data_IF_672568915077
#
_entry.id   IF_672568915077
#
_cell.length_a   1.000
_cell.length_b   1.000
_cell.length_c   1.000
_cell.angle_alpha   90.00
_cell.angle_beta   90.00
_cell.angle_gamma   90.00
#
_symmetry.space_group_name_H-M   'P 1'
#
loop_
_entity.id
_entity.type
_entity.pdbx_description
1 polymer ?
#
# COMPACT_ATOMS: atom_id res chain seq x y z
N UNK A 1 -43.03 17.00 17.23
CA UNK A 1 -41.49 16.91 17.28
C UNK A 1 -41.33 17.05 15.86
N UNK A 2 -40.38 17.69 15.31
CA UNK A 2 -39.89 17.71 13.79
C UNK A 2 -39.11 16.22 13.48
N UNK A 3 -39.83 15.71 12.53
CA UNK A 3 -39.22 14.43 11.48
C UNK A 3 -37.66 15.22 11.34
N UNK A 4 -36.91 14.84 12.18
CA UNK A 4 -35.44 14.78 11.16
C UNK A 4 -35.65 14.29 10.05
N UNK A 5 -35.00 15.04 9.52
CA UNK A 5 -34.39 14.65 7.52
C UNK A 5 -33.29 14.07 7.58
N UNK A 6 -33.76 13.31 6.60
CA UNK A 6 -32.60 12.28 6.21
C UNK A 6 -31.16 13.31 5.82
N UNK A 7 -31.12 14.13 5.23
CA UNK A 7 -30.00 14.95 5.40
C UNK A 7 -29.46 15.50 6.34
N UNK A 8 -30.39 15.89 7.35
CA UNK A 8 -29.62 16.27 8.71
C UNK A 8 -29.31 15.16 9.29
N UNK A 9 -29.16 14.08 9.12
CA UNK A 9 -28.66 12.61 9.40
C UNK A 9 -27.22 12.35 8.98
N UNK A 10 -27.69 12.63 7.72
CA UNK A 10 -26.17 12.28 6.69
C UNK A 10 -25.12 13.09 7.21
N UNK A 11 -25.29 14.59 7.52
CA UNK A 11 -24.96 15.62 7.25
C UNK A 11 -24.02 15.46 8.94
N UNK A 12 -24.82 14.86 10.18
CA UNK A 12 -24.49 14.91 11.71
C UNK A 12 -23.34 13.66 11.32
N UNK A 13 -23.72 12.66 10.79
CA UNK A 13 -22.99 11.26 10.27
C UNK A 13 -21.18 11.47 10.24
N UNK A 14 -21.15 12.43 8.95
CA UNK A 14 -20.44 13.20 8.09
C UNK A 14 -19.22 13.91 9.31
N UNK A 15 -19.76 14.83 9.75
CA UNK A 15 -19.32 15.70 10.57
C UNK A 15 -18.76 14.93 12.03
N UNK A 16 -19.30 13.54 12.25
CA UNK A 16 -18.56 12.85 13.32
C UNK A 16 -17.25 11.94 12.70
N UNK A 17 -17.59 11.60 11.80
CA UNK A 17 -16.55 10.69 10.76
C UNK A 17 -15.01 11.68 10.13
N UNK A 18 -15.69 12.90 9.86
CA UNK A 18 -14.56 13.84 9.56
C UNK A 18 -13.69 14.07 10.90
N UNK A 19 -13.98 14.18 11.49
CA UNK A 19 -13.56 14.47 12.87
C UNK A 19 -13.09 13.35 13.51
N UNK A 20 -13.55 12.27 13.72
CA UNK A 20 -12.99 10.83 13.55
C UNK A 20 -11.50 10.96 12.18
N UNK A 21 -11.47 11.09 11.58
CA UNK A 21 -10.77 11.18 10.87
C UNK A 21 -9.24 12.64 10.57
N UNK A 22 -10.03 13.77 11.18
CA UNK A 22 -9.09 14.29 11.59
C UNK A 22 -7.89 14.29 12.74
N UNK A 23 -9.29 13.65 13.70
CA UNK A 23 -7.80 12.88 15.18
C UNK A 23 -6.83 11.85 14.27
N UNK A 24 -7.54 11.04 13.75
CA UNK A 24 -6.46 9.37 13.29
C UNK A 24 -5.32 10.17 12.71
N UNK A 25 -5.49 11.20 12.25
CA UNK A 25 -4.26 12.46 11.63
C UNK A 25 -3.29 12.68 12.66
N UNK A 26 -3.50 13.25 13.75
CA UNK A 26 -3.33 14.18 14.81
C UNK A 26 -2.61 13.08 16.09
N UNK A 27 -3.15 12.01 16.38
CA UNK A 27 -2.29 10.92 17.05
C UNK A 27 -3.04 9.88 16.50
N UNK A 28 -2.45 8.57 17.25
CA UNK A 28 -2.39 6.95 16.77
C UNK A 28 -3.75 6.19 16.79
N UNK A 29 -4.27 6.08 15.62
CA UNK A 29 -6.02 5.35 15.67
C UNK A 29 -6.20 4.56 16.91
N UNK A 30 -5.15 3.85 17.28
CA UNK A 30 -5.75 2.69 18.68
C UNK A 30 -5.96 4.06 19.94
N UNK A 31 -5.51 4.92 20.07
CA UNK A 31 -5.79 5.99 21.04
C UNK A 31 -7.01 6.90 20.88
N UNK A 32 -7.22 7.24 19.66
CA UNK A 32 -8.71 7.58 19.65
C UNK A 32 -9.99 7.06 20.23
N UNK A 33 -10.06 8.18 21.19
CA UNK A 33 -11.62 7.45 22.13
C UNK A 33 -12.92 8.85 21.74
N UNK A 34 -13.81 8.11 21.91
CA UNK A 34 -15.06 8.78 22.24
C UNK A 34 -15.25 9.69 22.45
N UNK A 35 -14.66 9.65 23.39
CA UNK A 35 -14.28 11.56 24.61
C UNK A 35 -13.55 12.75 23.41
N UNK A 36 -12.49 12.11 22.52
CA UNK A 36 -11.97 13.33 21.56
C UNK A 36 -12.81 13.43 20.45
N UNK A 37 -14.03 12.42 20.37
CA UNK A 37 -14.96 12.98 19.18
C UNK A 37 -15.66 13.86 19.39
N UNK A 38 -16.37 13.78 20.98
CA UNK A 38 -16.89 14.92 21.32
C UNK A 38 -16.59 15.97 21.88
N UNK A 39 -15.53 16.17 22.09
CA UNK A 39 -15.02 17.34 22.16
C UNK A 39 -14.31 17.39 21.28
N UNK A 40 -14.06 17.39 20.03
CA UNK A 40 -13.64 17.73 18.55
C UNK A 40 -15.27 18.21 17.91
N UNK A 41 -16.16 18.23 17.77
CA UNK A 41 -17.51 17.70 17.55
C UNK A 41 -18.24 18.91 18.17
N UNK A 42 -18.06 18.94 19.12
CA UNK A 42 -19.03 19.96 20.10
C UNK A 42 -20.44 19.32 20.34
N UNK A 43 -20.35 18.17 20.11
CA UNK A 43 -21.91 17.09 20.25
C UNK A 43 -21.84 16.95 21.64
N UNK A 44 -23.33 16.49 21.69
CA UNK A 44 -23.47 15.95 23.38
C UNK A 44 -23.26 14.64 23.49
N UNK A 45 -22.87 13.83 24.23
CA UNK A 45 -22.69 12.46 24.48
C UNK A 45 -23.72 11.57 24.04
N UNK A 46 -25.23 12.41 24.25
CA UNK A 46 -26.01 11.31 23.95
C UNK A 46 -26.76 12.03 22.32
N UNK A 47 -26.37 12.61 21.50
CA UNK A 47 -26.20 12.79 20.30
C UNK A 47 -24.90 12.24 19.55
N UNK A 48 -24.31 11.77 20.11
CA UNK A 48 -23.43 11.15 19.15
C UNK A 48 -23.46 9.38 19.80
N UNK A 49 -23.91 9.02 20.59
CA UNK A 49 -24.53 7.75 21.14
C UNK A 49 -25.85 7.34 20.36
N UNK A 50 -26.82 8.36 19.60
CA UNK A 50 -27.27 8.24 18.79
C UNK A 50 -26.95 7.30 17.51
N UNK A 51 -26.56 7.89 17.26
CA UNK A 51 -25.37 7.03 15.95
C UNK A 51 -24.44 6.26 15.84
N UNK A 52 -23.88 5.86 16.72
CA UNK A 52 -22.90 5.09 17.11
C UNK A 52 -22.81 4.28 18.24
N UNK A 53 -22.49 3.41 18.71
CA UNK A 53 -22.78 2.50 19.65
C UNK A 53 -21.51 2.74 20.44
N UNK A 54 -20.47 2.70 19.57
CA UNK A 54 -19.16 3.12 20.36
C UNK A 54 -17.98 3.26 18.72
N UNK A 55 -16.74 3.78 19.36
CA UNK A 55 -15.64 3.89 18.37
C UNK A 55 -15.40 3.24 17.34
N UNK A 56 -15.59 1.87 17.53
CA UNK A 56 -15.18 1.04 16.35
C UNK A 56 -16.67 1.15 15.43
N UNK A 57 -17.41 1.77 15.23
CA UNK A 57 -18.66 1.85 14.76
C UNK A 57 -18.21 2.97 13.78
N UNK A 58 -17.90 3.77 14.33
CA UNK A 58 -17.50 5.31 13.75
C UNK A 58 -16.12 5.06 13.03
N UNK A 59 -15.22 4.55 13.24
CA UNK A 59 -13.48 3.89 12.52
C UNK A 59 -14.30 3.46 11.03
N UNK A 60 -15.29 2.21 11.46
CA UNK A 60 -16.16 1.36 10.43
C UNK A 60 -17.12 2.36 9.05
N UNK A 61 -17.76 3.42 9.40
CA UNK A 61 -18.18 4.51 8.88
C UNK A 61 -17.28 5.19 8.15
N UNK A 62 -16.18 5.78 9.10
CA UNK A 62 -15.28 6.66 8.73
C UNK A 62 -14.27 6.25 7.56
N UNK A 63 -13.95 4.96 7.86
CA UNK A 63 -13.37 3.79 6.43
C UNK A 63 -14.08 3.74 5.55
N UNK A 64 -15.57 3.29 5.09
CA UNK A 64 -16.06 3.66 4.30
C UNK A 64 -16.40 4.66 3.22
N UNK A 65 -16.37 5.77 3.97
CA UNK A 65 -16.43 6.68 3.33
C UNK A 65 -14.92 7.19 2.69
N UNK A 66 -13.80 6.80 3.56
CA UNK A 66 -12.33 7.77 2.95
C UNK A 66 -12.28 6.23 1.74
N UNK A 67 -12.64 5.26 1.57
CA UNK A 67 -12.16 4.58 0.41
C UNK A 67 -12.91 4.92 -0.50
N UNK A 68 -14.33 5.42 -0.14
CA UNK A 68 -15.01 6.01 -1.70
C UNK A 68 -14.37 7.16 -2.05
N UNK A 69 -14.20 8.38 -1.15
CA UNK A 69 -13.04 9.36 -1.39
C UNK A 69 -12.17 9.55 -2.38
N UNK A 70 -11.29 8.58 -1.51
CA UNK A 70 -10.20 8.38 -2.53
C UNK A 70 -9.92 6.98 -3.17
N UNK A 71 -11.11 6.38 -4.11
CA UNK A 71 -11.10 5.76 -5.10
C UNK A 71 -10.21 5.84 -6.11
N UNK A 72 -9.48 4.83 -6.51
CA UNK A 72 -8.53 4.74 -7.70
C UNK A 72 -8.86 3.29 -8.44
N UNK A 73 -9.99 3.18 -8.36
CA UNK A 73 -10.74 1.44 -9.10
C UNK A 73 -10.55 2.45 -10.33
N UNK A 74 -11.08 3.24 -11.10
CA UNK A 74 -11.70 3.90 -12.29
C UNK A 74 -10.34 4.12 -13.11
N UNK A 75 -9.26 4.35 -12.29
CA UNK A 75 -7.64 4.44 -12.77
C UNK A 75 -6.81 3.45 -13.70
N UNK A 76 -7.04 2.32 -12.52
CA UNK A 76 -6.37 1.36 -12.88
C UNK A 76 -6.88 0.45 -14.33
N UNK A 77 -8.40 0.48 -14.08
CA UNK A 77 -9.08 0.01 -15.41
C UNK A 77 -8.80 0.60 -16.54
N UNK A 78 -9.00 1.90 -16.41
CA UNK A 78 -8.59 3.07 -17.47
C UNK A 78 -6.92 2.56 -18.06
N UNK A 79 -6.09 2.44 -17.49
CA UNK A 79 -5.13 2.07 -17.50
C UNK A 79 -4.39 0.38 -17.94
N UNK A 80 -5.13 -0.31 -17.29
CA UNK A 80 -4.91 -1.66 -17.73
C UNK A 80 -6.02 -1.80 -19.33
N UNK A 81 -7.05 -1.01 -19.32
CA UNK A 81 -8.16 -0.93 -20.58
C UNK A 81 -6.93 -0.75 -21.92
N UNK A 82 -5.84 0.11 -21.28
CA UNK A 82 -4.53 -0.16 -22.95
C UNK A 82 -4.10 -1.20 -23.06
N UNK A 83 -4.01 -2.27 -22.73
CA UNK A 83 -3.52 -3.52 -22.99
C UNK A 83 -3.06 -3.93 -24.74
N UNK A 84 -4.02 -3.36 -25.04
CA UNK A 84 -3.81 -3.71 -26.87
C UNK A 84 -2.87 -2.31 -27.57
N UNK A 85 -2.64 -1.58 -26.94
CA UNK A 85 -1.92 -0.55 -27.18
C UNK A 85 -0.62 -0.50 -26.65
N UNK A 86 -0.54 -0.83 -25.45
CA UNK A 86 0.81 -0.48 -24.94
C UNK A 86 1.53 -2.32 -24.43
N UNK A 87 2.66 -1.79 -23.80
CA UNK A 87 3.55 -3.22 -23.61
C UNK A 87 3.30 -3.31 -22.18
N UNK A 88 3.42 -4.66 -22.12
CA UNK A 88 3.56 -4.78 -20.65
C UNK A 88 3.97 -3.59 -19.57
N UNK A 89 5.36 -3.73 -20.17
CA UNK A 89 6.44 -2.33 -19.47
C UNK A 89 6.12 -1.04 -19.23
N UNK A 90 4.93 -0.62 -20.32
CA UNK A 90 4.01 0.66 -20.33
C UNK A 90 3.13 0.71 -19.55
N UNK A 91 2.59 -0.42 -19.29
CA UNK A 91 1.51 -0.31 -18.63
C UNK A 91 1.98 -0.28 -16.76
N UNK A 92 3.07 -1.58 -16.72
CA UNK A 92 3.95 -1.56 -15.27
C UNK A 92 3.96 0.09 -15.28
N UNK A 93 4.72 0.62 -16.22
CA UNK A 93 5.31 2.34 -15.84
C UNK A 93 4.23 3.07 -15.24
N UNK A 94 3.06 2.82 -16.04
CA UNK A 94 1.61 3.76 -15.83
C UNK A 94 0.82 3.63 -14.50
N UNK A 95 0.84 1.95 -13.98
CA UNK A 95 0.30 2.00 -12.91
C UNK A 95 1.43 2.24 -11.24
N UNK A 96 2.33 1.96 -11.17
CA UNK A 96 3.58 2.44 -10.06
C UNK A 96 3.52 4.17 -10.50
N UNK A 97 3.25 4.65 -11.63
CA UNK A 97 3.36 6.42 -11.64
C UNK A 97 1.91 7.18 -11.03
N UNK A 98 1.03 6.14 -11.21
CA UNK A 98 -0.21 6.19 -10.43
C UNK A 98 -0.32 6.28 -9.12
N UNK A 99 0.54 4.82 -8.81
CA UNK A 99 0.63 4.50 -6.97
C UNK A 99 1.67 6.07 -6.00
N UNK A 100 2.70 5.76 -7.12
CA UNK A 100 3.28 7.05 -6.77
C UNK A 100 2.68 8.54 -6.64
N UNK A 101 2.06 8.99 -7.15
CA UNK A 101 1.11 10.32 -7.21
C UNK A 101 -0.12 10.00 -5.94
N UNK A 102 -0.49 8.66 -6.17
CA UNK A 102 -1.69 8.45 -4.90
C UNK A 102 -0.90 8.32 -4.01
N UNK A 103 0.38 7.94 -3.46
CA UNK A 103 1.35 7.54 -2.40
C UNK A 103 1.88 8.98 -1.67
N UNK A 104 2.00 9.68 -2.54
CA UNK A 104 2.75 11.20 -2.61
C UNK A 104 1.95 12.03 -2.07
N UNK A 105 0.27 12.18 -2.49
CA UNK A 105 -0.70 12.73 -2.01
C UNK A 105 -1.70 12.36 -0.51
N UNK A 106 -1.44 10.75 -0.78
CA UNK A 106 -1.99 10.43 0.67
C UNK A 106 -1.53 10.10 1.48
N UNK A 107 -0.36 10.09 1.92
CA UNK A 107 1.04 9.62 2.31
C UNK A 107 0.46 10.15 4.28
N UNK A 108 -0.04 10.66 4.17
CA UNK A 108 -0.06 11.93 5.68
C UNK A 108 -1.74 11.08 6.04
N UNK A 109 -2.25 10.86 5.49
CA UNK A 109 -4.09 10.77 4.83
C UNK A 109 -4.45 9.22 5.30
N UNK A 110 -5.08 9.19 4.33
CA UNK A 110 -5.12 7.07 4.35
C UNK A 110 -4.36 6.19 4.14
N UNK A 111 -3.08 6.63 3.69
CA UNK A 111 -1.82 5.51 3.79
C UNK A 111 -1.74 5.84 5.86
N UNK A 112 -1.41 6.45 5.96
CA UNK A 112 -1.28 6.53 7.26
C UNK A 112 -2.21 5.92 8.25
N UNK A 113 -3.34 5.84 8.34
CA UNK A 113 -4.44 5.22 8.57
C UNK A 113 -4.87 3.94 8.78
N UNK A 114 -4.14 3.72 7.08
CA UNK A 114 -4.48 2.27 6.30
C UNK A 114 -3.54 1.36 7.53
N UNK A 115 -1.64 1.85 7.62
CA UNK A 115 -0.79 1.55 7.97
C UNK A 115 -1.46 0.64 9.87
N UNK A 116 -1.52 2.48 10.37
CA UNK A 116 -2.02 1.83 12.19
C UNK A 116 -3.46 1.23 11.94
N UNK A 117 -4.20 1.01 10.84
CA UNK A 117 -5.44 -0.65 11.52
C UNK A 117 -4.88 -1.72 11.07
N UNK A 118 -3.69 -2.01 10.32
CA UNK A 118 -2.93 -2.88 9.83
C UNK A 118 -1.74 -3.58 11.26
N UNK A 119 -1.12 -2.44 12.03
CA UNK A 119 -0.66 -2.56 13.25
C UNK A 119 -1.77 -3.17 14.03
N UNK A 120 -3.38 -1.90 14.26
CA UNK A 120 -3.96 -3.05 14.85
C UNK A 120 -4.04 -4.22 15.05
N UNK A 121 -4.44 -4.57 13.46
CA UNK A 121 -4.95 -6.12 13.00
C UNK A 121 -3.77 -6.77 13.74
N UNK A 122 -2.49 -6.52 13.47
CA UNK A 122 -1.34 -7.39 14.31
C UNK A 122 -1.77 -7.78 15.65
N UNK A 123 -2.19 -6.62 16.59
CA UNK A 123 -2.17 -6.66 17.70
C UNK A 123 -3.61 -6.75 18.61
N UNK A 124 -4.73 -6.43 17.36
CA UNK A 124 -5.95 -6.52 18.80
C UNK A 124 -6.57 -7.37 17.14
N UNK A 125 -6.81 -8.44 17.09
CA UNK A 125 -7.52 -9.10 15.47
C UNK A 125 -8.58 -9.12 16.06
N UNK A 126 -9.15 -9.18 17.06
CA UNK A 126 -10.74 -8.91 17.44
C UNK A 126 -11.77 -8.31 17.15
N UNK A 127 -11.06 -6.63 17.12
CA UNK A 127 -11.38 -5.53 16.99
C UNK A 127 -11.22 -5.08 15.74
N UNK A 128 -9.65 -5.33 15.01
CA UNK A 128 -10.33 -5.04 13.84
C UNK A 128 -11.50 -5.96 12.90
N UNK A 129 -11.26 -7.16 12.87
CA UNK A 129 -12.74 -7.86 12.62
C UNK A 129 -13.84 -7.12 12.71
N UNK A 130 -14.44 -6.11 14.04
CA UNK A 130 -15.63 -5.49 13.87
C UNK A 130 -15.55 -4.43 13.30
N UNK A 131 -14.40 -3.58 13.13
CA UNK A 131 -14.44 -2.66 12.24
C UNK A 131 -14.51 -2.61 11.10
N UNK A 132 -13.89 -3.58 10.43
CA UNK A 132 -13.86 -4.37 8.77
C UNK A 132 -15.33 -5.23 8.58
N UNK A 133 -15.46 -5.67 9.18
CA UNK A 133 -16.67 -6.65 9.43
C UNK A 133 -18.33 -6.25 8.64
N UNK A 134 -18.11 -5.07 8.92
CA UNK A 134 -19.20 -4.34 8.14
C UNK A 134 -18.83 -3.86 7.09
N UNK A 135 -18.04 -3.64 6.21
CA UNK A 135 -17.31 -3.14 5.15
C UNK A 135 -17.15 -4.12 3.98
N UNK A 136 -18.09 -4.43 3.06
CA UNK A 136 -18.13 -5.07 2.13
C UNK A 136 -17.24 -4.20 1.15
N UNK A 137 -16.91 -3.30 0.81
CA UNK A 137 -16.47 -2.37 -0.58
C UNK A 137 -14.53 -3.35 -0.84
N UNK A 138 -14.21 -3.56 -1.36
CA UNK A 138 -13.48 -3.76 -1.94
C UNK A 138 -11.95 -2.74 -1.77
N UNK A 139 -10.91 -2.81 -1.02
CA UNK A 139 -10.03 -1.50 -1.03
C UNK A 139 -9.38 -1.26 -2.25
N UNK A 140 -8.79 -0.12 -2.29
CA UNK A 140 -7.77 0.08 -3.54
C UNK A 140 -6.44 -0.63 -3.98
N UNK A 141 -5.93 -1.26 -2.62
CA UNK A 141 -4.92 -2.24 -3.26
C UNK A 141 -5.52 -3.82 -3.33
N UNK A 142 -5.85 -4.31 -2.78
CA UNK A 142 -7.05 -5.16 -2.91
C UNK A 142 -7.57 -5.44 -4.34
N UNK A 143 -8.07 -4.51 -5.09
CA UNK A 143 -8.33 -4.08 -6.29
C UNK A 143 -7.50 -4.09 -7.30
N UNK A 144 -6.58 -3.60 -7.04
CA UNK A 144 -5.21 -2.99 -7.95
C UNK A 144 -4.80 -5.13 -7.68
N UNK A 145 -4.54 -5.57 -6.66
CA UNK A 145 -3.96 -7.15 -6.97
C UNK A 145 -4.97 -8.03 -7.70
N UNK A 146 -6.00 -7.78 -7.75
CA UNK A 146 -6.86 -8.86 -8.54
C UNK A 146 -6.66 -8.58 -9.95
N UNK A 147 -6.86 -7.08 -10.26
CA UNK A 147 -7.13 -6.59 -11.73
C UNK A 147 -5.69 -7.18 -12.31
N UNK A 148 -4.67 -6.54 -11.63
CA UNK A 148 -2.84 -7.02 -12.01
C UNK A 148 -3.05 -8.47 -12.09
N UNK A 149 -3.13 -8.93 -11.59
CA UNK A 149 -3.22 -11.03 -11.05
C UNK A 149 -4.15 -11.05 -12.58
N UNK A 150 -5.48 -11.14 -12.78
CA UNK A 150 -5.99 -11.12 -14.32
C UNK A 150 -5.22 -10.71 -15.38
N UNK A 151 -4.55 -9.10 -15.52
CA UNK A 151 -4.02 -8.59 -16.75
C UNK A 151 -2.78 -10.04 -16.70
N UNK A 152 -1.81 -9.91 -15.42
CA UNK A 152 -0.46 -10.72 -15.95
C UNK A 152 -0.66 -11.97 -16.54
N UNK A 153 -1.85 -12.82 -15.76
CA UNK A 153 -1.85 -13.55 -16.77
C UNK A 153 -2.27 -13.97 -18.02
N UNK A 154 -2.88 -13.66 -18.44
CA UNK A 154 -3.43 -13.26 -19.33
C UNK A 154 -2.29 -12.78 -20.65
N UNK A 155 -1.49 -11.82 -20.01
CA UNK A 155 -0.30 -11.32 -20.93
C UNK A 155 1.05 -12.45 -20.79
N UNK A 156 0.84 -13.49 -19.78
CA UNK A 156 1.71 -14.48 -19.56
C UNK A 156 1.54 -15.53 -20.82
N UNK A 157 0.00 -15.75 -20.97
CA UNK A 157 -0.96 -16.39 -21.84
C UNK A 157 -0.62 -16.63 -23.21
N UNK A 158 -0.31 -15.21 -23.44
CA UNK A 158 -0.43 -14.39 -25.44
C UNK A 158 1.19 -14.01 -25.40
N UNK A 159 2.21 -14.97 -24.80
CA UNK A 159 3.86 -14.46 -24.97
C UNK A 159 4.43 -13.44 -24.86
N UNK A 160 3.64 -11.99 -24.27
CA UNK A 160 3.80 -10.84 -23.83
C UNK A 160 4.81 -10.36 -23.06
N UNK A 161 5.00 -11.33 -22.11
CA UNK A 161 5.47 -11.18 -20.91
C UNK A 161 6.07 -12.40 -20.44
N UNK A 162 7.73 -12.24 -20.75
CA UNK A 162 8.68 -13.46 -20.57
C UNK A 162 9.15 -13.37 -19.01
N UNK A 163 8.80 -13.93 -18.12
CA UNK A 163 8.81 -13.89 -16.84
C UNK A 163 9.80 -15.74 -16.21
N UNK A 164 10.40 -15.37 -15.74
CA UNK A 164 11.21 -16.43 -14.83
C UNK A 164 10.36 -17.15 -14.00
N UNK A 165 9.32 -16.38 -13.73
CA UNK A 165 8.26 -16.74 -12.20
C UNK A 165 7.06 -16.76 -12.87
N UNK A 166 6.36 -17.52 -12.13
CA UNK A 166 4.91 -17.05 -12.19
C UNK A 166 3.97 -16.02 -12.31
N UNK A 167 2.60 -15.50 -12.18
CA UNK A 167 2.23 -14.30 -12.06
C UNK A 167 1.99 -14.35 -10.42
N UNK A 168 1.76 -15.23 -9.85
CA UNK A 168 1.42 -15.10 -8.25
C UNK A 168 2.73 -14.99 -7.48
N UNK A 169 4.12 -15.68 -7.66
CA UNK A 169 5.13 -15.46 -7.36
C UNK A 169 5.64 -13.69 -7.92
N UNK A 170 5.24 -13.45 -8.93
CA UNK A 170 5.21 -11.88 -9.62
C UNK A 170 4.99 -10.90 -8.37
N UNK A 171 3.46 -11.43 -8.07
CA UNK A 171 2.49 -10.00 -7.11
C UNK A 171 3.21 -10.41 -5.92
N UNK A 172 3.37 -11.29 -5.71
CA UNK A 172 3.70 -11.44 -3.97
C UNK A 172 5.06 -10.50 -3.75
N UNK A 173 6.06 -10.35 -4.66
CA UNK A 173 7.16 -9.53 -4.94
C UNK A 173 6.63 -8.34 -4.96
N UNK A 174 5.44 -7.89 -5.58
CA UNK A 174 5.54 -6.61 -6.18
C UNK A 174 5.04 -6.01 -4.85
N UNK A 175 3.91 -6.97 -4.29
CA UNK A 175 3.17 -6.58 -2.96
C UNK A 175 4.46 -6.30 -1.97
N UNK A 176 5.59 -7.16 -1.63
CA UNK A 176 5.99 -7.02 -0.67
C UNK A 176 7.02 -5.96 -0.36
N UNK A 177 7.24 -5.67 -1.72
CA UNK A 177 7.90 -4.28 -1.97
C UNK A 177 7.62 -3.17 -2.29
N UNK A 178 6.01 -2.92 -2.37
CA UNK A 178 5.21 -1.94 -2.44
C UNK A 178 5.02 -1.57 -0.93
N UNK A 179 4.75 -2.51 -0.15
CA UNK A 179 4.58 -2.74 1.57
C UNK A 179 5.70 -2.21 1.98
N UNK A 180 6.72 -2.73 1.68
CA UNK A 180 8.26 -2.00 2.23
C UNK A 180 8.45 -0.49 2.18
N UNK A 181 8.24 -0.42 0.96
CA UNK A 181 8.45 1.17 0.51
C UNK A 181 7.18 2.19 1.38
N UNK A 182 5.75 1.56 1.31
CA UNK A 182 5.29 2.38 2.09
C UNK A 182 5.31 2.42 3.46
N UNK A 183 5.71 1.49 3.79
CA UNK A 183 5.88 1.00 5.43
C UNK A 183 7.01 2.50 5.88
N UNK A 184 8.29 1.75 5.17
CA UNK A 184 9.30 2.93 5.06
C UNK A 184 8.98 4.47 5.04
N UNK A 185 8.05 5.05 4.21
CA UNK A 185 7.70 6.67 3.95
C UNK A 185 7.05 6.69 4.62
N UNK A 186 5.69 5.80 5.62
CA UNK A 186 5.09 6.38 6.35
C UNK A 186 6.17 6.20 7.33
N UNK A 187 6.82 5.76 7.74
CA UNK A 187 7.60 6.02 9.29
C UNK A 187 8.48 7.23 9.13
N UNK A 188 9.15 7.32 8.29
CA UNK A 188 10.20 8.64 7.67
C UNK A 188 9.27 9.96 8.07
N UNK A 189 8.03 9.68 7.45
CA UNK A 189 7.53 11.06 6.93
C UNK A 189 6.69 11.81 8.17
N UNK A 190 5.68 10.69 9.02
CA UNK A 190 4.63 10.87 9.92
C UNK A 190 5.01 10.30 11.16
N UNK A 191 6.15 9.49 11.53
CA UNK A 191 6.70 9.60 13.21
C UNK A 191 7.89 9.75 13.31
N UNK A 192 8.80 10.32 12.53
CA UNK A 192 10.10 10.88 12.73
C UNK A 192 10.46 12.22 12.69
N UNK A 193 10.65 12.44 14.36
CA UNK A 193 10.72 14.28 14.73
C UNK A 193 11.69 14.40 14.59
N UNK A 194 12.82 13.89 14.13
CA UNK A 194 14.23 14.55 13.75
C UNK A 194 14.47 14.16 12.24
N UNK A 195 14.57 15.25 11.29
CA UNK A 195 15.04 15.23 10.19
C UNK A 195 16.68 14.58 10.10
N UNK A 196 16.42 13.43 9.25
CA UNK A 196 17.24 12.23 9.26
C UNK A 196 17.96 12.73 7.97
N UNK A 197 19.13 13.60 7.11
CA UNK A 197 19.81 13.53 6.12
C UNK A 197 19.00 12.29 4.94
N UNK A 198 19.28 10.87 5.38
CA UNK A 198 18.80 9.89 4.71
C UNK A 198 17.07 9.37 4.37
N UNK A 199 16.10 10.70 4.94
CA UNK A 199 14.86 10.94 5.10
C UNK A 199 14.59 11.42 3.69
N UNK A 200 15.43 11.96 2.93
CA UNK A 200 15.01 13.03 1.43
C UNK A 200 15.12 11.39 0.65
N UNK A 201 15.78 10.92 0.58
CA UNK A 201 16.01 9.06 0.03
C UNK A 201 15.04 8.53 0.16
N UNK A 202 13.51 8.28 1.17
CA UNK A 202 12.53 7.81 1.50
C UNK A 202 11.33 8.31 0.76
N UNK A 203 11.50 8.73 -0.32
CA UNK A 203 10.38 9.13 -1.16
C UNK A 203 9.48 8.51 -2.16
N UNK A 204 8.17 8.43 -1.92
CA UNK A 204 7.58 7.43 -2.87
C UNK A 204 7.75 7.53 -4.17
N UNK A 205 7.97 8.31 -4.89
CA UNK A 205 8.40 8.13 -6.49
C UNK A 205 9.58 7.60 -6.83
N UNK A 206 10.84 8.49 -5.79
CA UNK A 206 12.07 8.01 -6.49
C UNK A 206 12.08 5.95 -5.99
N UNK A 207 11.72 5.65 -4.82
CA UNK A 207 11.45 4.27 -4.88
C UNK A 207 11.03 3.36 -5.35
N UNK A 208 9.94 3.66 -5.96
CA UNK A 208 8.47 3.02 -6.99
C UNK A 208 9.07 3.36 -8.06
N UNK A 209 9.82 4.03 -8.67
CA UNK A 209 10.50 4.15 -9.60
C UNK A 209 11.51 3.07 -9.89
N UNK A 210 12.45 3.23 -8.78
CA UNK A 210 13.10 1.76 -8.50
C UNK A 210 12.76 0.40 -8.58
N UNK A 211 11.43 0.55 -8.30
CA UNK A 211 10.93 -0.82 -8.08
C UNK A 211 10.18 -1.16 -9.92
N UNK A 212 9.31 -0.49 -10.71
CA UNK A 212 8.86 -0.19 -11.42
C UNK A 212 10.72 -0.94 -12.39
N UNK A 213 11.71 -0.42 -12.48
CA UNK A 213 12.91 -0.66 -13.14
C UNK A 213 12.93 -1.79 -13.25
N UNK A 214 13.09 -2.56 -11.60
CA UNK A 214 13.20 -3.92 -11.42
C UNK A 214 12.18 -5.03 -12.03
N UNK A 215 10.83 -4.52 -11.67
CA UNK A 215 9.66 -5.21 -12.28
C UNK A 215 9.39 -5.32 -13.96
N UNK A 216 9.81 -4.42 -14.60
CA UNK A 216 10.21 -4.28 -16.26
C UNK A 216 11.52 -5.44 -16.59
N UNK A 217 12.53 -5.42 -15.64
CA UNK A 217 13.60 -6.36 -15.92
C UNK A 217 12.84 -7.71 -16.03
N UNK A 218 12.07 -8.09 -14.71
CA UNK A 218 11.68 -9.29 -14.88
C UNK A 218 10.40 -9.92 -15.40
N UNK A 219 9.56 -8.69 -16.05
CA UNK A 219 8.69 -9.16 -17.21
C UNK A 219 9.47 -9.04 -18.33
N UNK A 220 10.54 -8.17 -18.85
CA UNK A 220 11.22 -8.52 -20.16
C UNK A 220 12.33 -9.27 -20.13
N UNK A 221 12.35 -10.10 -19.40
CA UNK A 221 13.54 -11.09 -19.49
C UNK A 221 13.12 -12.41 -20.22
N UNK A 222 13.77 -12.39 -21.35
CA UNK A 222 13.96 -13.64 -22.27
C UNK A 222 15.06 -14.72 -21.31
N UNK A 223 14.28 -16.12 -21.36
CA UNK A 223 14.89 -17.33 -20.88
C UNK A 223 16.50 -17.13 -21.97
N UNK A 224 17.31 -17.22 -21.05
CA UNK A 224 18.74 -17.02 -21.33
C UNK A 224 18.48 -18.61 -21.66
N UNK A 225 18.82 -18.83 -23.01
CA UNK A 225 18.58 -20.34 -23.56
C UNK A 225 20.03 -20.55 -23.02
N UNK A 226 19.98 -21.57 -22.27
CA UNK A 226 21.04 -22.65 -21.44
C UNK A 226 22.03 -23.09 -22.58
N UNK A 227 22.90 -21.86 -23.36
CA UNK A 227 24.20 -22.96 -24.08
C UNK A 227 25.26 -23.30 -23.11
N UNK A 228 24.73 -24.90 -22.52
CA UNK A 228 25.89 -25.69 -22.70
C UNK A 228 27.03 -25.21 -23.32
N UNK A 229 28.24 -24.81 -22.30
CA UNK A 229 29.36 -24.56 -23.28
C UNK A 229 30.55 -25.22 -22.04
N UNK A 230 30.64 -26.87 -21.80
CA UNK A 230 31.19 -27.81 -21.29
C UNK A 230 32.33 -27.80 -22.05
N UNK A 231 33.51 -26.87 -22.48
CA UNK A 231 34.66 -26.94 -22.74
C UNK A 231 35.92 -26.56 -22.02
N UNK A 232 36.97 -27.21 -21.33
CA UNK A 232 38.42 -26.46 -21.48
C UNK A 232 38.49 -26.19 -19.94
N UNK A 233 38.73 -26.97 -18.93
CA UNK A 233 39.79 -26.04 -17.56
C UNK A 233 41.21 -26.62 -17.80
N UNK A 234 41.73 -26.08 -18.42
CA UNK A 234 43.18 -26.11 -17.96
C UNK A 234 43.04 -25.63 -16.71
N UNK A 235 43.99 -26.37 -15.88
CA UNK A 235 44.68 -26.57 -14.64
C UNK A 235 45.15 -25.32 -14.86
N UNK A 236 45.34 -23.78 -13.69
CA UNK A 236 46.55 -23.25 -12.76
C UNK A 236 46.51 -23.26 -11.77
N UNK A 237 46.89 -24.19 -11.14
CA UNK A 237 47.05 -24.12 -9.73
C UNK A 237 47.74 -22.77 -9.08
N UNK A 238 47.66 -21.86 -8.19
CA UNK A 238 47.52 -20.80 -7.59
C UNK A 238 47.74 -20.91 -6.15
N UNK A 239 49.19 -21.93 -5.74
CA UNK A 239 49.14 -22.11 -4.18
C UNK A 239 49.71 -21.10 -3.28
N UNK A 240 48.48 -20.79 -2.62
CA UNK A 240 48.59 -19.97 -1.63
C UNK A 240 49.22 -20.67 -0.09
N UNK A 241 50.73 -21.10 -0.10
CA UNK A 241 50.83 -21.51 1.25
C UNK A 241 52.85 -20.99 1.36
N UNK A 242 52.72 -19.87 2.12
CA UNK A 242 54.01 -19.96 3.16
C UNK A 242 54.20 -18.25 2.95
N UNK A 243 54.00 -17.64 3.83
CA UNK A 243 54.98 -16.72 4.39
C UNK A 243 54.28 -16.28 5.78
N UNK A 244 54.84 -17.19 6.63
CA UNK A 244 54.33 -16.74 8.28
C UNK A 244 55.88 -17.40 8.68
N UNK A 245 56.88 -16.51 8.92
CA UNK A 245 58.55 -16.83 9.72
C UNK A 245 59.22 -15.65 9.46
N UNK A 246 59.55 -14.45 10.64
CA UNK A 246 60.56 -14.22 10.71
C UNK A 246 60.65 -12.29 11.02
N UNK A 247 61.12 -12.04 12.19
CA UNK A 247 61.63 -11.08 13.03
C UNK A 247 61.24 -10.38 13.99
N UNK A 248 61.60 -10.56 15.26
CA UNK A 248 62.00 -9.55 16.38
C UNK A 248 60.76 -8.99 17.02
#
# INVERSE_FOLDING_TARGET
MPKVTEEYIVNKKKRITDAAYELCLEKTVSTVTMQDIIDRTGFSQGGIYRFYKDIDDIFSDMIRQMRERVSIKEKIDEILGQKEILTPQEITDRLFAMLADFMEKELMGIEKIDFELSVLAMNRPDRIEKIMGGIQEVGNMEYLTMRTMEYFKEQAALGRIHANMNAEELLAFISSAYGGIQMTCIVNNCYRHERNPLTALYQPRILLKMLTQAVNELIGAEESSGVDTVRGAENNGMDFRKEEEGQS
#
